data_IF_094220851952
#
_entry.id   IF_094220851952
#
_cell.length_a   1.000
_cell.length_b   1.000
_cell.length_c   1.000
_cell.angle_alpha   90.00
_cell.angle_beta   90.00
_cell.angle_gamma   90.00
#
_symmetry.space_group_name_H-M   'P 1'
#
loop_
_entity.id
_entity.type
_entity.pdbx_description
1 polymer ?
#
# COMPACT_ATOMS: atom_id res chain seq x y z
N UNK A 1 -35.89 4.73 17.47
CA UNK A 1 -34.49 5.84 17.69
C UNK A 1 -33.82 4.25 17.14
N UNK A 2 -33.02 3.84 16.32
CA UNK A 2 -32.55 3.39 16.48
C UNK A 2 -30.78 3.53 16.75
N UNK A 3 -30.07 2.76 17.78
CA UNK A 3 -28.74 2.61 17.74
C UNK A 3 -28.16 2.65 16.47
N UNK A 4 -27.19 3.19 16.03
CA UNK A 4 -26.29 3.16 15.45
C UNK A 4 -25.20 1.74 15.66
N UNK A 5 -25.76 0.69 14.99
CA UNK A 5 -24.92 -0.46 15.03
C UNK A 5 -23.49 -0.55 15.03
N UNK A 6 -22.54 0.64 16.31
CA UNK A 6 -21.12 0.02 15.93
C UNK A 6 -20.90 -1.33 15.80
N UNK A 7 -20.98 -1.49 14.28
CA UNK A 7 -20.21 -2.74 13.36
C UNK A 7 -18.91 -2.71 14.12
N UNK A 8 -18.33 -3.48 15.26
CA UNK A 8 -17.61 -3.86 15.76
C UNK A 8 -17.55 -5.56 14.81
N UNK A 9 -16.86 -5.76 14.15
CA UNK A 9 -16.88 -6.38 12.95
C UNK A 9 -15.64 -7.23 13.40
N UNK A 10 -15.59 -8.29 14.40
CA UNK A 10 -14.81 -9.40 14.63
C UNK A 10 -14.00 -10.01 13.14
N UNK A 11 -14.64 -9.46 12.26
CA UNK A 11 -14.28 -10.38 11.00
C UNK A 11 -12.97 -8.90 10.15
N UNK A 12 -12.84 -8.25 10.23
CA UNK A 12 -11.62 -7.37 10.60
C UNK A 12 -10.88 -7.68 11.40
N UNK A 13 -10.81 -8.28 12.53
CA UNK A 13 -9.88 -8.81 13.19
C UNK A 13 -8.88 -10.06 12.54
N UNK A 14 -9.98 -10.72 11.40
CA UNK A 14 -9.59 -11.67 10.67
C UNK A 14 -9.04 -11.68 9.88
N UNK A 15 -8.21 -10.66 9.46
CA UNK A 15 -8.10 -9.51 8.00
C UNK A 15 -6.26 -9.76 7.77
N UNK A 16 -5.84 -11.75 7.76
CA UNK A 16 -4.72 -11.75 7.48
C UNK A 16 -3.26 -11.27 7.58
N UNK A 17 -3.17 -11.28 9.07
CA UNK A 17 -2.48 -10.49 9.54
C UNK A 17 -1.23 -10.95 9.39
N UNK A 18 0.13 -10.98 8.87
CA UNK A 18 1.43 -11.70 9.54
C UNK A 18 2.46 -10.73 10.00
N UNK A 19 2.77 -10.89 11.59
CA UNK A 19 3.57 -10.50 12.25
C UNK A 19 3.45 -8.52 12.83
N UNK A 20 1.83 -8.65 12.13
CA UNK A 20 1.04 -7.03 12.69
C UNK A 20 1.03 -6.24 11.41
N UNK A 21 1.23 -6.90 10.50
CA UNK A 21 1.50 -6.29 9.01
C UNK A 21 0.29 -7.12 7.94
N UNK A 22 -0.78 -6.32 7.27
CA UNK A 22 -1.82 -6.78 6.49
C UNK A 22 -0.91 -7.68 5.36
N UNK A 23 -1.37 -8.49 4.97
CA UNK A 23 -0.82 -9.59 4.15
C UNK A 23 -0.61 -9.08 2.47
N UNK A 24 -1.37 -7.85 2.17
CA UNK A 24 -1.02 -7.22 0.82
C UNK A 24 0.02 -6.00 0.84
N UNK A 25 -0.06 -5.58 2.59
CA UNK A 25 1.38 -5.18 2.25
C UNK A 25 2.80 -5.65 2.40
N UNK A 26 2.78 -6.56 2.79
CA UNK A 26 3.97 -8.04 3.46
C UNK A 26 4.44 -8.25 1.38
N UNK A 27 3.20 -8.46 0.67
CA UNK A 27 3.19 -8.51 -0.83
C UNK A 27 4.03 -7.86 -1.63
N UNK A 28 3.48 -6.42 -1.23
CA UNK A 28 4.04 -5.18 -1.79
C UNK A 28 5.67 -4.99 -1.62
N UNK A 29 6.19 -5.43 -0.38
CA UNK A 29 7.33 -4.88 0.13
C UNK A 29 7.97 -6.09 -0.32
N UNK A 30 7.74 -7.74 -0.32
CA UNK A 30 7.96 -8.80 -1.10
C UNK A 30 8.32 -8.74 -2.29
N UNK A 31 7.50 -8.00 -3.04
CA UNK A 31 7.59 -7.65 -4.37
C UNK A 31 8.69 -6.87 -5.08
N UNK A 32 8.93 -5.53 -4.16
CA UNK A 32 10.09 -4.58 -3.78
C UNK A 32 11.30 -5.14 -3.84
N UNK A 33 11.37 -6.13 -2.64
CA UNK A 33 12.46 -7.14 -2.81
C UNK A 33 13.23 -7.96 -3.80
N UNK A 34 11.99 -8.59 -4.59
CA UNK A 34 12.25 -9.42 -5.57
C UNK A 34 13.42 -8.77 -6.54
N UNK A 35 12.11 -7.29 -7.35
CA UNK A 35 12.89 -6.34 -8.06
C UNK A 35 14.32 -5.81 -7.89
N UNK A 36 14.27 -5.87 -6.27
CA UNK A 36 15.89 -5.32 -5.68
C UNK A 36 16.92 -5.98 -6.17
N UNK A 37 16.45 -7.60 -5.41
CA UNK A 37 17.31 -8.75 -6.02
C UNK A 37 18.07 -8.81 -7.44
N UNK A 38 16.88 -8.74 -8.12
CA UNK A 38 16.68 -8.73 -9.71
C UNK A 38 18.02 -7.40 -10.50
N UNK A 39 17.66 -6.29 -9.90
CA UNK A 39 18.79 -5.24 -10.47
C UNK A 39 20.22 -5.78 -9.86
N UNK A 40 20.27 -6.12 -8.73
CA UNK A 40 21.63 -6.71 -7.79
C UNK A 40 22.19 -7.87 -9.04
N UNK A 41 21.37 -8.52 -9.20
CA UNK A 41 22.09 -9.45 -10.06
C UNK A 41 22.02 -8.91 -11.45
N UNK A 42 21.61 -8.16 -11.80
CA UNK A 42 21.78 -7.63 -13.22
C UNK A 42 23.25 -6.74 -13.69
N UNK A 43 23.52 -5.77 -12.16
CA UNK A 43 24.56 -5.10 -12.25
C UNK A 43 25.46 -5.63 -11.71
N UNK A 44 25.48 -7.13 -11.06
CA UNK A 44 26.98 -8.40 -10.80
C UNK A 44 26.92 -8.94 -12.29
N UNK A 45 26.20 -8.80 -12.98
CA UNK A 45 26.61 -10.08 -14.41
C UNK A 45 26.91 -8.68 -15.41
N UNK A 46 26.81 -7.86 -15.37
CA UNK A 46 27.58 -6.53 -16.37
C UNK A 46 28.90 -6.02 -15.95
N UNK A 47 29.56 -5.88 -14.49
CA UNK A 47 29.75 -5.13 -13.74
C UNK A 47 31.50 -6.21 -13.47
N UNK A 48 32.50 -5.60 -14.52
CA UNK A 48 33.50 -6.55 -13.82
C UNK A 48 34.07 -6.11 -12.60
N UNK A 49 33.86 -4.89 -12.29
CA UNK A 49 34.59 -4.66 -10.74
C UNK A 49 33.21 -4.26 -10.13
N UNK A 50 32.97 -4.83 -8.94
CA UNK A 50 32.08 -4.24 -7.79
C UNK A 50 31.86 -2.84 -7.54
N UNK A 51 31.53 -1.37 -7.98
CA UNK A 51 31.40 -0.48 -7.55
C UNK A 51 30.22 -0.39 -6.76
N UNK A 52 30.60 0.25 -5.40
CA UNK A 52 29.21 0.58 -4.32
C UNK A 52 27.90 1.33 -5.12
N UNK A 53 28.49 2.20 -6.26
CA UNK A 53 27.09 3.19 -6.74
C UNK A 53 25.72 2.36 -7.43
N UNK A 54 26.11 1.44 -8.54
CA UNK A 54 25.30 1.23 -8.73
C UNK A 54 24.13 0.19 -8.19
N UNK A 55 25.42 -0.93 -7.06
CA UNK A 55 24.67 -1.31 -6.16
C UNK A 55 23.75 -0.60 -5.01
N UNK A 56 24.26 0.34 -4.76
CA UNK A 56 23.20 1.60 -3.59
C UNK A 56 21.91 1.50 -4.78
N UNK A 57 21.95 1.69 -6.10
CA UNK A 57 20.75 2.57 -6.91
C UNK A 57 19.88 1.00 -6.97
N UNK A 58 20.56 -0.12 -7.20
CA UNK A 58 19.85 -1.21 -7.20
C UNK A 58 18.87 -1.54 -6.15
N UNK A 59 19.10 -0.95 -4.81
CA UNK A 59 18.09 -1.07 -3.76
C UNK A 59 16.92 -0.05 -3.90
N UNK A 60 16.95 0.68 -5.19
CA UNK A 60 15.98 1.80 -5.06
C UNK A 60 14.35 1.43 -5.04
N UNK A 61 14.18 0.23 -5.76
CA UNK A 61 12.36 -1.23 -5.31
C UNK A 61 12.11 -0.92 -4.31
N UNK A 62 12.93 -1.64 -3.18
CA UNK A 62 12.77 -1.92 -2.11
C UNK A 62 12.56 -1.11 -1.51
N UNK A 63 13.55 0.04 -1.22
CA UNK A 63 13.34 1.82 -0.52
C UNK A 63 12.60 2.03 -0.70
N UNK A 64 11.79 2.18 -1.48
CA UNK A 64 10.22 2.95 -2.14
C UNK A 64 9.28 1.85 -1.88
N UNK A 65 9.06 0.83 -2.03
CA UNK A 65 8.22 -0.25 -1.52
C UNK A 65 8.58 -0.28 -0.03
N UNK A 66 9.39 -0.09 0.31
CA UNK A 66 9.20 -0.47 2.00
C UNK A 66 8.91 1.35 2.82
N UNK A 67 9.47 2.29 2.13
CA UNK A 67 8.60 3.77 2.36
C UNK A 67 7.06 3.20 1.86
N UNK A 68 6.63 3.78 1.26
CA UNK A 68 4.96 3.49 0.51
C UNK A 68 4.36 2.74 1.93
N UNK A 69 5.01 1.60 1.89
CA UNK A 69 4.35 0.96 3.02
C UNK A 69 4.19 1.41 4.22
N UNK A 70 5.15 1.38 4.54
CA UNK A 70 5.40 2.02 6.17
C UNK A 70 4.61 3.65 6.61
N UNK A 71 4.65 4.13 5.91
CA UNK A 71 4.54 5.71 5.37
C UNK A 71 3.03 5.98 5.10
N UNK A 72 2.05 5.11 4.09
CA UNK A 72 0.82 5.39 3.51
C UNK A 72 0.40 4.50 4.18
N UNK A 73 0.81 2.88 4.29
CA UNK A 73 -0.50 2.10 4.73
C UNK A 73 -0.36 1.32 5.93
N UNK A 74 0.59 1.41 6.75
CA UNK A 74 0.67 1.02 7.90
C UNK A 74 0.19 1.76 9.02
N UNK A 75 -0.83 1.34 10.10
CA UNK A 75 -1.45 2.11 10.36
C UNK A 75 -2.74 3.03 9.85
N UNK A 76 -2.58 2.85 8.55
CA UNK A 76 -3.57 3.90 8.39
C UNK A 76 -5.02 3.35 7.50
N UNK A 77 -6.01 4.11 7.34
CA UNK A 77 -7.22 3.55 6.84
C UNK A 77 -7.36 3.27 5.75
N UNK A 78 -8.23 2.60 5.43
CA UNK A 78 -7.99 1.70 3.91
C UNK A 78 -8.67 2.72 3.22
N UNK A 79 -8.07 3.54 1.79
CA UNK A 79 -7.61 4.32 1.08
C UNK A 79 -7.11 5.75 1.51
N UNK A 80 -6.54 5.63 2.48
CA UNK A 80 -5.21 6.90 2.76
C UNK A 80 -4.17 7.21 2.09
N UNK A 81 -3.85 6.12 1.12
CA UNK A 81 -3.07 6.38 -0.13
C UNK A 81 -3.68 6.81 -1.25
N UNK A 82 -4.74 6.38 -1.63
CA UNK A 82 -5.45 6.98 -2.68
C UNK A 82 -5.80 8.56 -2.37
N UNK A 83 -6.72 8.82 -1.19
CA UNK A 83 -7.05 10.23 -1.21
C UNK A 83 -5.63 10.95 -0.54
N UNK A 84 -4.20 10.58 -0.46
CA UNK A 84 -3.36 11.47 -0.43
C UNK A 84 -2.79 11.75 -1.89
N UNK A 85 -2.76 10.51 -2.81
CA UNK A 85 -2.28 10.60 -4.05
C UNK A 85 -2.98 11.78 -4.80
N UNK A 86 -5.08 11.71 -4.35
CA UNK A 86 -5.47 12.43 -5.20
C UNK A 86 -5.31 13.89 -5.02
N UNK A 87 -5.04 14.31 -3.39
CA UNK A 87 -4.90 15.70 -2.65
C UNK A 87 -3.60 15.62 -3.64
N UNK A 88 -2.12 15.25 -3.52
CA UNK A 88 -0.92 15.49 -3.95
C UNK A 88 -1.42 16.40 -5.83
N UNK A 89 -2.14 15.74 -6.84
CA UNK A 89 -2.51 15.42 -8.06
C UNK A 89 -3.40 16.71 -8.17
N UNK A 90 -4.76 16.50 -7.50
CA UNK A 90 -6.11 17.35 -7.77
C UNK A 90 -6.48 18.81 -6.61
N UNK A 91 -5.34 18.40 -5.33
CA UNK A 91 -5.78 19.10 -4.33
C UNK A 91 -7.04 19.33 -3.35
N UNK A 92 -7.80 17.97 -3.64
CA UNK A 92 -9.74 17.51 -3.28
C UNK A 92 -10.31 16.20 -2.61
N UNK A 93 -8.47 15.34 -2.50
CA UNK A 93 -8.43 13.90 -2.15
C UNK A 93 -9.30 13.56 -0.86
N UNK A 94 -9.41 14.47 0.47
CA UNK A 94 -9.99 14.44 1.41
C UNK A 94 -11.66 14.84 1.62
N UNK A 95 -12.18 15.19 0.46
CA UNK A 95 -13.72 15.44 0.16
C UNK A 95 -14.72 14.02 -0.04
N UNK A 96 -15.68 14.29 0.73
CA UNK A 96 -16.40 12.64 0.59
C UNK A 96 -16.67 12.41 -0.54
N UNK A 97 -17.22 11.73 -1.26
CA UNK A 97 -17.85 10.94 -2.03
C UNK A 97 -18.83 11.33 -3.08
N UNK A 98 -19.38 12.46 -3.49
CA UNK A 98 -20.42 13.39 -3.46
C UNK A 98 -21.73 12.08 -4.73
N UNK A 99 -20.77 10.95 -5.15
CA UNK A 99 -21.68 10.00 -5.94
C UNK A 99 -21.75 9.14 -5.38
N UNK A 100 -22.20 9.20 -4.25
CA UNK A 100 -22.91 7.61 -3.30
C UNK A 100 -24.40 7.79 -4.10
N UNK A 101 -24.57 6.69 -5.10
CA UNK A 101 -25.60 6.05 -6.00
C UNK A 101 -26.34 5.41 -4.96
N UNK A 102 -27.41 6.26 -4.52
CA UNK A 102 -28.53 5.80 -4.04
C UNK A 102 -28.92 4.43 -4.52
N UNK A 103 -28.48 3.59 -3.68
CA UNK A 103 -29.05 1.91 -4.30
C UNK A 103 -30.59 2.13 -3.93
N UNK A 104 -31.44 2.74 -4.69
CA UNK A 104 -33.09 1.94 -4.86
C UNK A 104 -33.25 0.66 -4.30
N UNK A 105 -33.83 0.12 -3.41
CA UNK A 105 -34.33 -1.25 -3.34
C UNK A 105 -35.46 -0.95 -3.95
N UNK A 106 -35.76 -2.18 -4.90
CA UNK A 106 -37.38 -1.76 -4.99
C UNK A 106 -38.38 -2.46 -3.50
N UNK A 107 -38.92 -1.80 -3.60
CA UNK A 107 -40.05 -1.87 -2.53
C UNK A 107 -41.14 -3.20 -2.64
N UNK A 108 -41.25 -4.39 -2.40
CA UNK A 108 -41.59 -5.13 -2.43
C UNK A 108 -43.11 -4.85 -1.61
#
# INVERSE_FOLDING_TARGET
MSLPLTDTCAGNDSDGKVWGIEGTNLLIILFGLLLSLGFIVLVWMKSERVSPVPLLLSMGPLILASSYVLLCRQGKPKGFDTDLMETLVVGKGWMPDTHHRKNTYPKR
#
